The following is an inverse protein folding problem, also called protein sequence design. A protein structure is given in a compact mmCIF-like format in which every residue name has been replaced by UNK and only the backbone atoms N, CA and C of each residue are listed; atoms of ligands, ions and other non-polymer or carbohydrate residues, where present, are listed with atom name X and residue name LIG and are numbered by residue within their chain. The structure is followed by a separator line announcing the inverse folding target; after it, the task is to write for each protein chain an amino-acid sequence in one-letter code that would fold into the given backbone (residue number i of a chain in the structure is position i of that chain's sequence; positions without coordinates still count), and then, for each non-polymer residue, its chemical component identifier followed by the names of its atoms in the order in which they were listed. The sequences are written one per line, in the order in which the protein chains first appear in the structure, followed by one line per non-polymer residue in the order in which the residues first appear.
data_IF_674793831863
#
_entry.id   IF_674793831863
#
_cell.length_a   1.000
_cell.length_b   1.000
_cell.length_c   1.000
_cell.angle_alpha   90.00
_cell.angle_beta   90.00
_cell.angle_gamma   90.00
#
_symmetry.space_group_name_H-M   'P 1'
#
loop_
_entity.id
_entity.type
_entity.pdbx_description
1 polymer ?
#
# COMPACT_ATOMS: atom_id res chain seq x y z
N UNK A 1 -85.60 0.84 -11.85
CA UNK A 1 -84.57 2.20 -11.93
C UNK A 1 -84.34 2.04 -10.34
N UNK A 2 -84.12 0.97 -9.62
CA UNK A 2 -82.96 0.45 -9.62
C UNK A 2 -81.57 1.78 -9.03
N UNK A 3 -81.59 1.35 -7.50
CA UNK A 3 -79.81 1.62 -6.81
C UNK A 3 -80.13 0.66 -5.56
N UNK A 4 -79.14 -0.47 -5.36
CA UNK A 4 -79.24 -1.51 -4.86
C UNK A 4 -77.62 -1.18 -4.43
N UNK A 5 -77.05 -1.05 -3.19
CA UNK A 5 -75.72 -0.77 -2.66
C UNK A 5 -75.73 -1.56 -1.80
N UNK A 6 -74.39 -2.69 -1.96
CA UNK A 6 -74.84 -3.67 -0.61
C UNK A 6 -73.21 -3.26 -0.01
N UNK A 7 -73.10 -3.16 0.90
CA UNK A 7 -72.09 -2.59 2.34
C UNK A 7 -71.40 -4.24 2.11
N UNK A 8 -70.26 -4.86 1.34
CA UNK A 8 -69.41 -5.56 1.64
C UNK A 8 -68.31 -5.91 3.04
N UNK A 9 -68.60 -6.71 4.01
CA UNK A 9 -67.89 -7.06 5.43
C UNK A 9 -66.75 -7.97 5.14
N UNK A 10 -65.54 -7.60 5.16
CA UNK A 10 -64.22 -7.66 4.37
C UNK A 10 -63.95 -8.97 6.30
N UNK A 11 -63.88 -10.14 5.83
CA UNK A 11 -63.37 -11.35 6.67
C UNK A 11 -62.21 -11.21 7.21
N UNK A 12 -62.07 -11.12 8.41
CA UNK A 12 -59.82 -11.30 9.12
C UNK A 12 -59.14 -12.38 8.43
N UNK A 13 -58.44 -12.79 7.95
CA UNK A 13 -57.53 -13.65 7.62
C UNK A 13 -56.59 -13.45 8.71
N UNK A 14 -56.83 -14.24 9.79
CA UNK A 14 -55.63 -14.63 10.66
C UNK A 14 -55.36 -16.35 10.54
N UNK A 15 -54.35 -16.39 10.46
CA UNK A 15 -53.26 -17.81 10.23
C UNK A 15 -53.27 -18.10 9.37
N UNK A 16 -51.77 -18.00 8.50
CA UNK A 16 -51.25 -18.62 7.64
C UNK A 16 -49.68 -18.06 8.17
N UNK A 17 -49.38 -18.21 9.51
CA UNK A 17 -47.56 -17.55 9.45
C UNK A 17 -47.10 -18.51 10.49
N UNK A 18 -47.54 -20.01 10.71
CA UNK A 18 -47.28 -20.75 11.57
C UNK A 18 -45.90 -21.93 10.90
N UNK A 19 -46.06 -22.21 9.74
CA UNK A 19 -45.56 -23.08 8.81
C UNK A 19 -43.92 -23.57 7.93
N UNK A 20 -43.62 -21.78 7.72
CA UNK A 20 -42.69 -21.75 6.72
C UNK A 20 -41.32 -21.58 7.90
N UNK A 21 -41.29 -22.17 9.05
CA UNK A 21 -39.70 -21.94 10.04
C UNK A 21 -38.69 -22.67 10.11
N UNK A 22 -39.28 -24.07 9.97
CA UNK A 22 -38.84 -25.77 10.12
C UNK A 22 -37.52 -25.72 8.90
N UNK A 23 -37.65 -25.35 8.19
CA UNK A 23 -36.54 -25.45 6.72
C UNK A 23 -35.35 -24.66 6.55
N UNK A 24 -35.07 -23.25 7.51
CA UNK A 24 -34.48 -22.38 7.63
C UNK A 24 -32.88 -23.01 8.66
N UNK A 25 -33.64 -23.59 9.41
CA UNK A 25 -32.26 -24.03 10.41
C UNK A 25 -31.07 -25.28 10.18
N UNK A 26 -31.40 -25.89 9.15
CA UNK A 26 -30.33 -27.30 8.73
C UNK A 26 -29.57 -26.58 8.03
N UNK A 27 -29.75 -25.71 6.95
CA UNK A 27 -28.53 -24.80 6.20
C UNK A 27 -27.30 -24.09 6.77
N UNK A 28 -28.06 -23.82 7.72
CA UNK A 28 -26.42 -23.17 8.85
C UNK A 28 -25.38 -24.12 9.45
N UNK A 29 -26.65 -25.29 9.60
CA UNK A 29 -25.13 -26.21 10.39
C UNK A 29 -24.19 -26.95 9.47
N UNK A 30 -24.62 -27.27 8.09
CA UNK A 30 -23.95 -27.41 6.97
C UNK A 30 -22.77 -26.35 6.50
N UNK A 31 -23.16 -25.55 6.80
CA UNK A 31 -22.17 -24.04 6.33
C UNK A 31 -21.18 -24.50 7.53
N UNK A 32 -21.36 -24.14 8.75
CA UNK A 32 -20.11 -24.26 9.28
C UNK A 32 -19.43 -25.42 10.12
N UNK A 33 -20.28 -26.78 9.00
CA UNK A 33 -19.16 -27.89 9.38
C UNK A 33 -18.21 -27.86 7.91
N UNK A 34 -18.16 -27.19 7.19
CA UNK A 34 -17.82 -27.42 5.74
C UNK A 34 -16.79 -25.92 5.73
N UNK A 35 -16.64 -25.34 7.33
CA UNK A 35 -15.93 -23.90 6.79
C UNK A 35 -14.90 -24.50 7.81
N UNK A 36 -15.34 -25.27 8.91
CA UNK A 36 -14.23 -26.27 10.30
C UNK A 36 -13.36 -27.11 9.38
N UNK A 37 -13.51 -27.84 8.00
CA UNK A 37 -12.99 -28.90 7.20
C UNK A 37 -11.93 -28.02 6.64
N UNK A 38 -12.25 -27.12 5.95
CA UNK A 38 -11.33 -25.75 4.82
C UNK A 38 -10.17 -25.40 6.02
N UNK A 39 -10.58 -24.65 6.98
CA UNK A 39 -9.61 -24.14 7.79
C UNK A 39 -8.61 -25.43 8.21
N UNK A 40 -8.55 -26.65 8.65
CA UNK A 40 -8.56 -27.54 9.24
C UNK A 40 -7.04 -27.67 7.65
N UNK A 41 -7.54 -28.03 6.13
CA UNK A 41 -7.11 -27.95 5.42
C UNK A 41 -6.34 -26.88 4.88
N UNK A 42 -6.50 -25.81 5.07
CA UNK A 42 -5.43 -24.74 4.89
C UNK A 42 -4.14 -24.20 5.73
N UNK A 43 -4.66 -25.38 7.00
CA UNK A 43 -3.53 -25.13 8.34
C UNK A 43 -2.50 -25.93 7.78
N UNK A 44 -2.66 -27.37 7.36
CA UNK A 44 -1.50 -28.04 7.11
C UNK A 44 -0.67 -27.82 5.63
N UNK A 45 -1.76 -27.23 4.77
CA UNK A 45 -0.96 -26.42 3.77
C UNK A 45 0.46 -25.85 4.21
N UNK A 46 0.18 -24.51 5.14
CA UNK A 46 0.98 -23.32 5.64
C UNK A 46 2.11 -24.19 6.40
N UNK A 47 2.14 -25.12 6.71
CA UNK A 47 2.89 -25.82 7.69
C UNK A 47 4.05 -26.32 6.88
N UNK A 48 3.42 -26.94 6.07
CA UNK A 48 3.94 -28.00 4.32
C UNK A 48 4.94 -26.85 4.20
N UNK A 49 4.69 -25.78 3.63
CA UNK A 49 5.33 -24.17 2.83
C UNK A 49 6.60 -24.10 3.82
N UNK A 50 6.66 -24.03 4.97
CA UNK A 50 7.37 -23.19 6.02
C UNK A 50 8.24 -24.50 5.97
N UNK A 51 8.81 -25.79 6.20
CA UNK A 51 9.35 -26.83 6.13
C UNK A 51 10.32 -26.58 4.81
N UNK A 52 9.66 -26.43 3.49
CA UNK A 52 10.05 -26.76 2.06
C UNK A 52 11.15 -25.24 2.01
N UNK A 53 10.58 -23.73 2.47
CA UNK A 53 11.65 -22.66 1.72
C UNK A 53 12.21 -22.07 3.10
N UNK A 54 12.42 -22.86 4.32
CA UNK A 54 13.18 -22.16 5.71
C UNK A 54 14.38 -22.11 5.55
N UNK A 55 15.40 -23.13 4.21
CA UNK A 55 16.60 -23.23 4.69
C UNK A 55 18.11 -22.77 3.98
N UNK A 56 18.58 -21.93 4.06
CA UNK A 56 19.52 -21.14 3.69
C UNK A 56 20.62 -20.66 4.47
N UNK A 57 22.18 -21.21 3.99
CA UNK A 57 23.32 -21.89 4.77
C UNK A 57 24.28 -20.35 4.66
N UNK A 58 25.22 -20.44 5.75
CA UNK A 58 26.36 -19.68 5.89
C UNK A 58 27.38 -19.86 5.19
N UNK A 59 28.47 -19.15 4.31
CA UNK A 59 29.64 -19.63 4.30
C UNK A 59 30.74 -17.99 4.24
N UNK A 60 31.95 -18.51 5.23
CA UNK A 60 32.84 -17.45 5.76
C UNK A 60 34.07 -17.24 4.27
N UNK A 61 34.24 -16.08 3.31
CA UNK A 61 35.38 -15.83 2.38
C UNK A 61 36.42 -15.88 3.13
N UNK A 62 37.69 -16.33 3.29
CA UNK A 62 39.37 -16.79 3.21
C UNK A 62 40.37 -16.52 2.20
N UNK A 63 40.79 -15.28 1.94
CA UNK A 63 42.27 -15.54 1.03
C UNK A 63 42.71 -14.97 1.30
N UNK A 64 44.28 -15.49 1.84
CA UNK A 64 45.63 -14.64 1.84
C UNK A 64 46.29 -14.55 0.90
N UNK A 65 46.87 -13.57 0.55
CA UNK A 65 48.02 -13.51 -0.51
C UNK A 65 49.44 -13.66 -0.12
N UNK A 66 50.30 -14.45 -0.98
CA UNK A 66 51.87 -14.27 -0.79
C UNK A 66 52.86 -12.84 -1.48
N UNK A 67 53.37 -12.40 -0.81
CA UNK A 67 54.35 -11.40 -1.82
C UNK A 67 55.53 -12.42 -1.50
N UNK A 68 56.64 -12.01 -2.09
CA UNK A 68 58.09 -12.21 -2.55
C UNK A 68 58.40 -11.09 -3.30
N UNK A 69 59.37 -10.26 -2.80
CA UNK A 69 60.33 -10.54 -2.41
C UNK A 69 61.83 -9.72 -3.97
N UNK A 70 62.49 -9.15 -3.39
CA UNK A 70 63.59 -8.26 -4.65
C UNK A 70 64.94 -9.17 -5.11
N UNK A 71 64.74 -8.53 -6.08
CA UNK A 71 66.65 -8.90 -6.68
C UNK A 71 66.87 -8.59 -7.49
N UNK A 72 68.20 -7.91 -7.05
CA UNK A 72 68.82 -6.45 -7.43
C UNK A 72 69.92 -7.23 -8.65
N UNK A 73 70.07 -6.57 -9.26
CA UNK A 73 71.52 -6.26 -10.53
C UNK A 73 71.83 -5.30 -11.10
N UNK A 74 72.84 -5.61 -11.61
CA UNK A 74 74.42 -4.36 -11.28
C UNK A 74 73.87 -3.26 -12.36
N UNK A 75 74.56 -2.05 -12.38
CA UNK A 75 75.07 -0.64 -13.05
C UNK A 75 75.78 -1.15 -13.85
N UNK A 76 75.74 -0.63 -15.07
CA UNK A 76 76.70 -0.34 -16.08
C UNK A 76 76.52 1.70 -16.10
N UNK A 77 77.71 2.35 -15.90
CA UNK A 77 78.80 2.69 -16.89
C UNK A 77 78.04 3.97 -17.49
N UNK A 78 78.49 5.08 -17.25
CA UNK A 78 78.24 6.30 -17.89
C UNK A 78 78.67 6.70 -19.26
N UNK A 79 77.22 6.84 -19.73
CA UNK A 79 76.79 6.86 -21.65
C UNK A 79 77.17 8.80 -21.24
N UNK A 80 77.66 9.22 -22.25
CA UNK A 80 78.01 10.48 -22.47
C UNK A 80 76.43 11.18 -22.59
N UNK A 81 75.92 12.29 -21.55
CA UNK A 81 75.04 13.14 -20.92
C UNK A 81 74.50 13.61 -22.57
N UNK A 82 73.15 13.00 -23.25
CA UNK A 82 72.69 13.92 -24.23
C UNK A 82 72.01 15.23 -23.66
N UNK A 83 72.40 15.83 -24.40
CA UNK A 83 71.78 17.14 -24.51
C UNK A 83 70.49 17.88 -24.42
N UNK A 84 69.91 18.15 -23.23
CA UNK A 84 68.77 18.14 -22.98
C UNK A 84 68.11 18.61 -24.18
N UNK A 85 66.78 17.45 -24.03
CA UNK A 85 65.74 17.74 -25.39
C UNK A 85 65.09 18.81 -24.68
N UNK A 86 64.11 19.51 -25.53
CA UNK A 86 63.42 20.60 -24.68
C UNK A 86 62.12 19.63 -24.11
N UNK A 87 61.92 19.62 -23.48
CA UNK A 87 60.87 19.47 -22.33
C UNK A 87 59.63 19.41 -23.51
N UNK A 88 58.65 18.52 -23.83
CA UNK A 88 57.74 19.01 -24.48
C UNK A 88 56.53 19.42 -23.22
N UNK A 89 56.30 20.87 -23.90
CA UNK A 89 55.39 21.12 -22.71
C UNK A 89 54.57 20.34 -22.75
N UNK A 90 53.95 20.45 -21.15
CA UNK A 90 52.54 19.27 -20.88
C UNK A 90 51.60 19.93 -21.99
N UNK A 91 51.16 18.73 -22.80
CA UNK A 91 49.99 19.26 -23.59
C UNK A 91 48.58 19.49 -23.12
N UNK A 92 48.35 20.47 -23.23
CA UNK A 92 46.93 20.91 -22.12
C UNK A 92 46.27 19.82 -21.95
N UNK A 93 46.11 18.72 -20.63
CA UNK A 93 45.04 17.78 -20.98
C UNK A 93 43.72 18.40 -21.04
N UNK A 94 42.83 18.10 -22.04
CA UNK A 94 41.25 18.35 -22.21
C UNK A 94 41.08 18.04 -21.03
N UNK A 95 39.99 18.99 -20.77
CA UNK A 95 39.40 19.02 -19.31
C UNK A 95 38.44 18.45 -19.69
N UNK A 96 38.20 17.10 -19.57
CA UNK A 96 37.51 15.90 -19.92
C UNK A 96 35.84 16.57 -19.21
N UNK A 97 35.09 17.17 -20.52
CA UNK A 97 33.67 17.77 -19.74
C UNK A 97 33.14 17.45 -18.68
N UNK A 98 32.64 17.95 -17.50
CA UNK A 98 31.84 17.08 -16.39
C UNK A 98 30.31 16.21 -17.09
N UNK A 99 30.43 15.52 -16.29
CA UNK A 99 29.75 13.97 -16.83
C UNK A 99 28.43 14.75 -17.18
N UNK A 100 27.65 14.25 -18.19
CA UNK A 100 25.86 14.55 -18.43
C UNK A 100 25.15 14.34 -17.11
N UNK A 101 24.13 15.12 -16.81
CA UNK A 101 23.44 15.37 -15.89
C UNK A 101 22.52 14.30 -15.83
N UNK A 102 22.02 13.64 -14.49
CA UNK A 102 21.24 12.70 -14.46
C UNK A 102 20.35 12.64 -15.05
N UNK A 103 19.46 11.74 -15.93
CA UNK A 103 18.32 12.19 -16.67
C UNK A 103 17.46 12.11 -15.56
N UNK A 104 16.04 12.79 -16.03
CA UNK A 104 14.69 13.09 -15.21
C UNK A 104 14.51 11.72 -14.98
N UNK A 105 14.00 11.77 -13.50
CA UNK A 105 13.23 10.64 -12.86
C UNK A 105 11.62 10.46 -13.25
N UNK A 106 11.16 9.82 -13.96
CA UNK A 106 9.78 9.56 -15.05
C UNK A 106 8.68 8.43 -13.97
N UNK A 107 9.62 8.29 -12.65
CA UNK A 107 9.12 7.03 -11.79
C UNK A 107 7.59 7.64 -10.89
N UNK A 108 6.60 7.25 -11.20
CA UNK A 108 4.83 7.81 -10.38
C UNK A 108 5.22 7.70 -8.96
N UNK A 109 4.20 8.47 -8.21
CA UNK A 109 4.28 8.24 -6.06
C UNK A 109 4.11 9.39 -5.93
N UNK A 110 4.48 9.80 -4.95
CA UNK A 110 3.84 10.90 -3.79
C UNK A 110 5.64 11.84 -3.84
N UNK A 111 5.14 12.96 -4.45
CA UNK A 111 6.14 13.93 -4.03
C UNK A 111 5.98 14.64 -2.50
N UNK A 112 4.83 14.06 -2.03
CA UNK A 112 4.34 14.77 -0.73
C UNK A 112 3.32 13.81 -0.46
N UNK A 113 3.09 13.49 0.86
CA UNK A 113 2.26 12.80 1.97
C UNK A 113 2.40 13.93 3.47
N UNK A 114 1.34 13.44 3.76
CA UNK A 114 0.96 14.12 5.60
C UNK A 114 -0.38 13.62 6.11
N UNK A 115 -0.56 13.42 7.03
CA UNK A 115 -1.86 12.66 7.79
C UNK A 115 -2.09 13.11 9.48
N UNK A 116 -3.13 13.01 9.68
CA UNK A 116 -3.55 12.65 11.16
C UNK A 116 -3.53 11.65 11.41
N UNK A 117 -2.85 11.08 12.44
CA UNK A 117 -3.02 10.19 13.22
C UNK A 117 -3.79 9.42 13.98
N UNK A 118 -4.68 10.13 14.40
CA UNK A 118 -5.42 10.10 15.55
C UNK A 118 -7.33 10.85 15.99
N UNK A 119 -8.11 10.31 16.04
CA UNK A 119 -9.59 10.75 15.96
C UNK A 119 -9.73 10.25 17.44
N UNK A 120 -10.82 11.20 18.31
CA UNK A 120 -11.24 10.41 19.21
C UNK A 120 -13.22 10.47 19.10
N UNK A 121 -12.92 9.04 19.35
CA UNK A 121 -14.86 8.78 19.60
C UNK A 121 -15.11 8.92 20.59
N UNK A 122 -16.25 9.54 21.19
CA UNK A 122 -16.63 9.77 22.73
C UNK A 122 -17.72 8.72 22.75
N UNK A 123 -17.97 8.23 23.49
CA UNK A 123 -19.47 7.17 23.86
C UNK A 123 -20.79 7.89 24.15
N UNK A 124 -20.20 9.48 25.07
CA UNK A 124 -21.35 10.14 25.65
C UNK A 124 -21.57 11.51 24.54
N UNK A 125 -21.44 11.54 23.25
CA UNK A 125 -21.63 12.30 22.07
C UNK A 125 -23.02 11.72 22.08
N UNK A 126 -24.28 12.99 22.03
CA UNK A 126 -25.74 12.85 21.68
C UNK A 126 -26.02 11.99 20.09
N UNK A 127 -26.60 11.14 20.06
CA UNK A 127 -27.36 11.12 18.11
C UNK A 127 -27.67 12.52 17.60
N UNK A 128 -26.67 12.08 16.53
CA UNK A 128 -26.25 13.11 15.46
C UNK A 128 -25.04 14.15 15.53
N UNK A 129 -24.15 13.72 16.51
CA UNK A 129 -22.67 14.09 16.41
C UNK A 129 -22.15 14.16 15.20
N UNK A 130 -21.22 14.25 14.72
CA UNK A 130 -20.46 13.60 12.99
C UNK A 130 -19.61 13.05 13.64
N UNK A 131 -19.46 11.80 13.21
CA UNK A 131 -18.37 11.28 13.56
C UNK A 131 -17.08 12.14 13.36
N UNK A 132 -16.00 11.44 14.07
CA UNK A 132 -14.67 12.44 13.53
C UNK A 132 -14.35 11.90 12.16
N UNK A 133 -13.66 12.69 11.73
CA UNK A 133 -12.80 13.59 9.57
C UNK A 133 -11.53 12.20 10.10
N UNK A 134 -11.02 11.93 9.06
CA UNK A 134 -9.84 11.60 9.41
C UNK A 134 -8.98 13.10 8.50
N UNK A 135 -7.85 12.99 8.73
CA UNK A 135 -6.85 14.10 8.19
C UNK A 135 -5.84 13.63 7.26
N UNK A 136 -5.53 14.24 5.87
CA UNK A 136 -4.72 13.82 5.24
C UNK A 136 -4.42 14.97 3.85
N UNK A 137 -2.90 15.35 3.51
CA UNK A 137 -2.66 16.10 2.24
C UNK A 137 -1.46 15.22 1.66
N UNK A 138 -1.96 15.43 0.21
CA UNK A 138 -0.53 14.82 -0.85
C UNK A 138 -0.69 15.45 -1.76
N UNK A 139 0.67 15.29 -2.08
CA UNK A 139 0.94 15.53 -4.03
C UNK A 139 1.57 14.32 -4.52
N UNK A 140 0.85 13.75 -5.87
CA UNK A 140 1.83 13.01 -6.36
C UNK A 140 2.39 13.53 -7.63
N UNK A 141 3.55 12.93 -8.24
CA UNK A 141 4.11 13.50 -8.94
C UNK A 141 4.36 11.86 -10.02
N UNK A 142 4.80 12.54 -11.25
CA UNK A 142 4.11 11.46 -12.37
C UNK A 142 3.38 10.53 -12.80
N UNK A 143 2.49 11.11 -12.48
CA UNK A 143 0.93 10.28 -12.07
C UNK A 143 -0.06 10.71 -13.13
N UNK A 144 -0.67 10.20 -13.73
CA UNK A 144 -1.81 9.97 -14.67
C UNK A 144 -3.45 10.23 -13.96
N UNK A 145 -3.46 9.39 -12.47
CA UNK A 145 -4.47 9.18 -12.09
C UNK A 145 -3.83 8.73 -10.55
N UNK A 146 -4.78 9.00 -9.58
CA UNK A 146 -4.95 9.26 -7.91
C UNK A 146 -6.03 8.48 -7.09
N UNK A 147 -6.43 7.73 -6.70
CA UNK A 147 -7.43 6.54 -6.15
C UNK A 147 -7.18 6.51 -4.53
N UNK A 148 -8.51 6.29 -3.70
CA UNK A 148 -8.58 6.49 -2.62
C UNK A 148 -9.41 4.68 -1.91
N UNK A 149 -8.86 4.57 -1.21
CA UNK A 149 -9.68 2.87 -0.75
C UNK A 149 -9.65 2.61 1.08
N UNK A 150 -10.88 2.64 1.68
CA UNK A 150 -10.77 2.40 2.59
C UNK A 150 -10.81 1.37 3.44
N UNK A 151 -9.65 0.91 3.81
CA UNK A 151 -8.85 -0.12 3.71
C UNK A 151 -7.44 -0.44 3.24
N UNK A 152 -6.84 -1.57 2.90
CA UNK A 152 -5.56 -1.95 2.54
C UNK A 152 -6.01 -2.59 0.97
N UNK A 153 -4.81 -2.27 0.44
CA UNK A 153 -4.67 -3.14 -0.97
C UNK A 153 -4.32 -1.67 -2.24
N UNK A 154 -4.40 -2.04 -3.46
CA UNK A 154 -4.73 -1.32 -4.29
C UNK A 154 -6.36 -0.32 -4.78
N UNK A 155 -6.00 1.01 -4.46
CA UNK A 155 -7.19 1.93 -4.36
C UNK A 155 -7.54 1.83 -6.32
N UNK A 156 -7.02 1.85 -7.19
CA UNK A 156 -7.07 1.94 -8.36
C UNK A 156 -7.57 0.41 -8.79
N UNK A 157 -6.67 -0.52 -8.66
CA UNK A 157 -7.94 -1.73 -8.75
C UNK A 157 -9.01 -2.19 -8.43
N UNK A 158 -8.92 -1.74 -6.82
CA UNK A 158 -10.07 -1.46 -6.28
C UNK A 158 -10.91 -0.68 -7.00
N UNK A 159 -11.18 0.02 -7.97
CA UNK A 159 -11.72 0.93 -8.50
C UNK A 159 -12.51 1.83 -7.70
N UNK A 160 -11.77 2.38 -6.52
CA UNK A 160 -12.40 3.19 -5.59
C UNK A 160 -12.57 4.50 -6.19
N UNK A 161 -12.52 5.45 -5.01
CA UNK A 161 -12.73 6.67 -5.10
C UNK A 161 -11.59 7.49 -5.83
N UNK A 162 -11.93 7.86 -6.89
CA UNK A 162 -10.81 8.92 -7.50
C UNK A 162 -10.40 10.12 -7.21
N UNK A 163 -9.35 10.21 -7.18
CA UNK A 163 -8.81 11.93 -6.44
C UNK A 163 -8.26 12.23 -7.60
N UNK A 164 -8.23 13.92 -6.97
CA UNK A 164 -7.47 14.68 -7.74
C UNK A 164 -5.55 14.66 -7.93
N UNK A 165 -4.64 14.67 -8.60
CA UNK A 165 -3.11 14.42 -8.57
C UNK A 165 -2.75 15.32 -7.18
N UNK A 166 -3.27 16.60 -6.85
CA UNK A 166 -2.61 16.93 -5.31
C UNK A 166 -4.15 17.13 -4.94
N UNK A 167 -4.29 16.76 -3.51
CA UNK A 167 -5.49 17.26 -3.11
C UNK A 167 -5.40 16.30 -1.27
N UNK A 168 -6.42 16.55 -0.43
CA UNK A 168 -6.89 16.38 1.01
C UNK A 168 -7.63 15.42 1.16
N UNK A 169 -8.33 15.22 2.48
CA UNK A 169 -9.70 14.10 2.80
C UNK A 169 -10.50 14.60 2.64
N UNK A 170 -10.97 15.84 1.98
CA UNK A 170 -12.04 16.69 1.39
C UNK A 170 -12.44 16.39 0.24
N UNK A 171 -11.12 15.38 -0.61
CA UNK A 171 -11.61 15.36 -2.34
C UNK A 171 -12.24 14.09 -2.45
N UNK A 172 -12.30 13.06 -1.15
CA UNK A 172 -12.93 12.35 -1.12
C UNK A 172 -14.16 11.87 -1.88
N UNK A 173 -14.96 12.58 -1.37
CA UNK A 173 -16.50 12.47 -1.28
C UNK A 173 -17.26 14.15 -2.24
N UNK A 174 -15.99 15.40 -3.04
CA UNK A 174 -15.97 15.98 -3.61
C UNK A 174 -16.88 17.15 -2.93
N UNK A 175 -15.56 17.38 -0.91
CA UNK A 175 -15.61 18.57 -0.18
C UNK A 175 -16.58 18.22 1.26
N UNK A 176 -17.03 16.43 1.41
CA UNK A 176 -17.27 15.80 2.44
C UNK A 176 -16.52 15.47 3.41
N UNK A 177 -15.84 15.42 4.57
CA UNK A 177 -15.51 14.75 5.45
C UNK A 177 -15.47 13.64 5.23
N UNK A 178 -14.48 12.70 5.25
CA UNK A 178 -14.27 11.04 5.27
C UNK A 178 -14.66 10.85 6.60
N UNK A 179 -15.52 9.95 6.92
CA UNK A 179 -15.87 9.74 8.27
C UNK A 179 -14.93 8.41 8.65
N UNK A 180 -14.30 8.44 10.19
CA UNK A 180 -13.94 7.33 10.78
C UNK A 180 -15.10 6.50 11.36
N UNK A 181 -14.46 4.93 11.22
CA UNK A 181 -15.49 4.09 11.41
C UNK A 181 -15.34 4.29 13.01
N UNK A 182 -15.69 4.49 14.03
CA UNK A 182 -15.85 4.64 15.62
C UNK A 182 -16.38 2.89 16.17
N UNK A 183 -17.16 2.15 15.57
CA UNK A 183 -16.56 0.71 16.15
C UNK A 183 -15.20 0.11 15.19
N UNK A 184 -13.95 0.56 15.67
CA UNK A 184 -13.41 0.01 15.39
C UNK A 184 -11.79 0.71 16.31
N UNK A 185 -11.14 0.19 16.89
CA UNK A 185 -9.68 1.04 17.40
C UNK A 185 -9.33 1.60 16.44
N UNK A 186 -8.90 0.92 15.27
CA UNK A 186 -7.65 1.34 14.27
C UNK A 186 -8.71 1.27 13.13
N UNK A 187 -8.29 2.28 12.19
CA UNK A 187 -9.19 1.67 10.77
C UNK A 187 -7.31 2.33 9.52
N UNK A 188 -7.43 1.45 8.74
CA UNK A 188 -6.43 1.48 7.66
C UNK A 188 -7.62 2.01 5.91
N UNK A 189 -6.55 3.03 5.33
CA UNK A 189 -7.30 4.01 4.54
C UNK A 189 -5.87 3.71 3.45
N UNK A 190 -6.07 3.56 2.22
CA UNK A 190 -4.50 3.68 0.98
C UNK A 190 -5.06 4.32 -0.10
N UNK A 191 -4.05 5.10 -0.15
CA UNK A 191 -3.79 5.92 -1.85
C UNK A 191 -3.09 5.71 -2.49
N UNK A 192 -3.59 4.99 -4.15
CA UNK A 192 -3.10 4.57 -4.96
C UNK A 192 -2.49 5.57 -6.30
N UNK A 193 -1.50 5.98 -6.33
CA UNK A 193 -1.04 6.97 -7.62
C UNK A 193 -0.96 5.93 -8.59
N UNK A 194 -1.16 5.99 -9.99
CA UNK A 194 -1.20 5.17 -11.07
C UNK A 194 -0.25 6.25 -11.99
N UNK A 195 0.76 5.66 -12.84
CA UNK A 195 1.64 6.20 -13.52
C UNK A 195 1.09 6.43 -14.97
N UNK A 196 1.79 6.99 -15.47
CA UNK A 196 1.19 7.28 -17.24
C UNK A 196 1.76 5.73 -17.89
N UNK A 197 2.53 5.05 -17.47
CA UNK A 197 3.56 3.69 -17.61
C UNK A 197 1.87 2.88 -17.43
N UNK A 198 1.07 2.81 -16.52
CA UNK A 198 0.42 2.00 -15.78
C UNK A 198 0.94 1.66 -14.51
N UNK A 199 2.15 2.21 -13.63
CA UNK A 199 2.76 1.33 -12.53
C UNK A 199 1.57 1.75 -11.76
N UNK A 200 1.79 1.28 -10.53
CA UNK A 200 1.21 1.62 -9.07
C UNK A 200 1.77 1.58 -8.13
N UNK A 201 1.36 2.96 -7.45
CA UNK A 201 2.44 2.73 -6.12
C UNK A 201 1.29 3.42 -4.96
N UNK A 202 0.82 2.51 -3.89
CA UNK A 202 0.12 2.78 -3.33
C UNK A 202 0.80 2.91 -1.98
N UNK A 203 -0.01 4.27 -0.65
CA UNK A 203 0.54 3.93 0.14
C UNK A 203 -0.82 4.09 1.37
N UNK A 204 -0.47 2.97 2.23
CA UNK A 204 -1.59 2.56 3.12
C UNK A 204 -0.98 3.55 4.75
N UNK A 205 -2.21 4.08 5.16
CA UNK A 205 -1.95 4.93 6.80
C UNK A 205 -2.67 4.57 7.21
N UNK A 206 -2.73 4.17 8.47
CA UNK A 206 -3.69 4.13 9.48
C UNK A 206 -3.74 4.79 10.64
N UNK A 207 -5.14 5.33 10.63
CA UNK A 207 -5.50 6.20 11.85
C UNK A 207 -6.28 5.52 13.08
N UNK A 208 -5.85 5.85 14.28
CA UNK A 208 -5.88 5.03 15.62
C UNK A 208 -6.85 6.23 16.40
N UNK A 209 -8.23 5.60 16.92
CA UNK A 209 -8.91 5.91 17.70
C UNK A 209 -8.60 5.98 18.96
N UNK A 210 -8.33 7.48 19.47
CA UNK A 210 -8.23 7.49 21.16
C UNK A 210 -8.82 7.59 22.03
N UNK A 211 -10.31 7.58 21.90
CA UNK A 211 -11.48 8.14 22.60
C UNK A 211 -11.65 6.44 23.36
N UNK A 212 -13.09 6.35 23.42
CA UNK A 212 -13.55 5.38 24.62
C UNK A 212 -14.76 4.55 24.19
N UNK A 213 -14.73 5.17 22.84
CA UNK A 213 -15.71 4.36 22.05
C UNK A 213 -15.08 3.40 20.52
N UNK A 214 -14.93 2.08 20.69
CA UNK A 214 -14.83 1.26 19.53
C UNK A 214 -15.70 0.13 19.73
#
# INVERSE_FOLDING_TARGET
MTDDTPTQRLPETTDAAGELVEERQKSKALLFTLIGVGAALLIAIIVLLIILFGGGKTSPDSSPTPSDTPTVSPTPSDSPTPTPTPTPTPTPTADSAPPPPPPPDTSPGFASFSQGQTVFCNSTNPPGYTTPGISFNYTAKNASSVWFLFGEGDAADAQAFPMPISGNQNDVYGGSTVEYPCGAATAKFTLTVVGTNGQHVSKTFTVTNTGDKF
#
